data_IF_470096636832
#
_entry.id   IF_470096636832
#
_cell.length_a   1.000
_cell.length_b   1.000
_cell.length_c   1.000
_cell.angle_alpha   90.00
_cell.angle_beta   90.00
_cell.angle_gamma   90.00
#
_symmetry.space_group_name_H-M   'P 1'
#
loop_
_entity.id
_entity.type
_entity.pdbx_description
1 polymer ?
#
# COMPACT_ATOMS: atom_id res chain seq x y z
N UNK A 1 30.70 -42.78 -27.02
CA UNK A 1 30.30 -41.90 -25.05
C UNK A 1 31.04 -40.51 -25.46
N UNK A 2 29.96 -39.85 -25.50
CA UNK A 2 29.74 -38.34 -25.40
C UNK A 2 29.18 -38.08 -24.05
N UNK A 3 29.93 -37.09 -22.95
CA UNK A 3 30.10 -36.81 -22.00
C UNK A 3 28.96 -35.73 -21.57
N UNK A 4 27.90 -36.54 -21.14
CA UNK A 4 26.95 -35.31 -20.81
C UNK A 4 27.25 -34.78 -19.26
N UNK A 5 27.75 -33.57 -19.92
CA UNK A 5 27.41 -32.56 -18.79
C UNK A 5 25.82 -32.00 -18.82
N UNK A 6 25.83 -32.99 -17.11
CA UNK A 6 24.47 -32.25 -16.52
C UNK A 6 24.87 -30.99 -16.33
N UNK A 7 24.67 -30.07 -16.72
CA UNK A 7 25.05 -28.71 -16.39
C UNK A 7 24.55 -28.10 -15.29
N UNK A 8 24.58 -27.71 -14.34
CA UNK A 8 24.71 -27.42 -12.36
C UNK A 8 24.03 -26.30 -13.00
N UNK A 9 23.53 -25.31 -14.07
CA UNK A 9 22.43 -24.29 -14.33
C UNK A 9 21.15 -25.01 -14.58
N UNK A 10 21.45 -26.37 -15.25
CA UNK A 10 19.99 -27.24 -15.60
C UNK A 10 19.31 -26.97 -14.40
N UNK A 11 20.10 -27.89 -13.07
CA UNK A 11 19.62 -28.43 -12.01
C UNK A 11 19.18 -26.78 -10.83
N UNK A 12 19.66 -25.77 -11.23
CA UNK A 12 19.65 -24.48 -10.86
C UNK A 12 18.37 -24.02 -11.49
N UNK A 13 18.06 -24.31 -12.96
CA UNK A 13 16.87 -23.67 -13.08
C UNK A 13 16.11 -24.41 -12.49
N UNK A 14 15.73 -25.73 -12.41
CA UNK A 14 14.76 -26.34 -12.04
C UNK A 14 14.02 -26.41 -10.84
N UNK A 15 15.20 -25.74 -10.18
CA UNK A 15 14.84 -25.60 -8.68
C UNK A 15 14.62 -24.40 -8.38
N UNK A 16 14.84 -23.07 -9.55
CA UNK A 16 14.47 -21.72 -9.01
C UNK A 16 13.14 -22.07 -10.57
N UNK A 17 12.55 -22.49 -10.70
CA UNK A 17 11.36 -22.53 -11.22
C UNK A 17 10.02 -22.31 -10.74
N UNK A 18 10.13 -23.01 -9.44
CA UNK A 18 9.04 -22.75 -8.52
C UNK A 18 9.32 -21.22 -7.63
N UNK A 19 10.15 -21.16 -7.75
CA UNK A 19 10.40 -19.54 -7.11
C UNK A 19 9.83 -18.65 -7.58
N UNK A 20 10.41 -18.67 -9.05
CA UNK A 20 10.05 -17.64 -9.94
C UNK A 20 8.91 -17.64 -10.43
N UNK A 21 8.11 -18.48 -10.27
CA UNK A 21 5.95 -18.95 -10.57
C UNK A 21 5.54 -18.23 -9.53
N UNK A 22 6.55 -18.16 -7.86
CA UNK A 22 5.72 -17.97 -7.01
C UNK A 22 5.77 -16.34 -6.53
N UNK A 23 6.66 -15.76 -7.60
CA UNK A 23 7.49 -14.67 -7.40
C UNK A 23 6.56 -13.89 -8.71
N UNK A 24 6.36 -14.16 -9.66
CA UNK A 24 5.65 -13.89 -11.07
C UNK A 24 4.25 -13.67 -10.39
N UNK A 25 3.45 -14.79 -9.48
CA UNK A 25 2.10 -14.72 -9.08
C UNK A 25 1.96 -13.30 -8.43
N UNK A 26 2.72 -13.74 -7.18
CA UNK A 26 3.03 -12.02 -6.12
C UNK A 26 3.24 -10.95 -6.97
N UNK A 27 4.19 -10.96 -7.87
CA UNK A 27 4.20 -9.70 -8.55
C UNK A 27 2.92 -9.48 -9.24
N UNK A 28 2.05 -10.05 -10.06
CA UNK A 28 1.06 -9.66 -10.56
C UNK A 28 -0.23 -9.42 -9.59
N UNK A 29 -0.14 -9.77 -8.48
CA UNK A 29 -1.41 -9.87 -7.27
C UNK A 29 -1.14 -8.20 -6.44
N UNK A 30 0.39 -8.38 -6.07
CA UNK A 30 0.60 -6.69 -6.21
C UNK A 30 0.72 -5.80 -6.74
N UNK A 31 0.68 -6.14 -7.92
CA UNK A 31 0.50 -4.96 -9.18
C UNK A 31 -0.85 -4.47 -9.45
N UNK A 32 -1.81 -5.44 -9.38
CA UNK A 32 -3.49 -5.78 -9.67
C UNK A 32 -3.85 -4.62 -8.00
N UNK A 33 -3.21 -5.45 -6.91
CA UNK A 33 -3.49 -4.26 -5.89
C UNK A 33 -3.08 -2.72 -5.30
N UNK A 34 -2.06 -2.60 -6.28
CA UNK A 34 -1.69 -1.51 -6.25
C UNK A 34 -2.28 -0.42 -7.14
N UNK A 35 -2.58 -1.02 -8.14
CA UNK A 35 -3.23 -0.48 -9.44
C UNK A 35 -4.80 0.06 -8.77
N UNK A 36 -5.54 -1.08 -8.03
CA UNK A 36 -6.38 -0.16 -7.55
C UNK A 36 -6.40 0.22 -6.55
N UNK A 37 -5.61 0.28 -5.63
CA UNK A 37 -5.45 1.01 -4.76
C UNK A 37 -5.19 2.83 -5.17
N UNK A 38 -4.37 2.70 -6.49
CA UNK A 38 -4.03 4.63 -6.80
C UNK A 38 -5.60 4.89 -7.31
N UNK A 39 -6.29 3.89 -7.89
CA UNK A 39 -7.07 4.73 -9.17
C UNK A 39 -9.02 4.77 -7.78
N UNK A 40 -8.58 4.20 -6.30
CA UNK A 40 -9.62 4.34 -5.21
C UNK A 40 -9.24 6.02 -4.96
N UNK A 41 -7.44 5.73 -4.46
CA UNK A 41 -6.61 7.01 -3.63
C UNK A 41 -7.14 8.07 -5.02
N UNK A 42 -6.75 8.22 -6.23
CA UNK A 42 -7.57 9.28 -6.93
C UNK A 42 -8.52 9.39 -6.73
N UNK A 43 -9.55 8.71 -6.63
CA UNK A 43 -10.46 9.15 -6.26
C UNK A 43 -11.14 9.86 -4.98
N UNK A 44 -10.76 9.29 -4.18
CA UNK A 44 -10.69 9.82 -2.93
C UNK A 44 -9.56 11.46 -2.84
N UNK A 45 -8.68 11.52 -3.11
CA UNK A 45 -8.31 12.56 -3.66
C UNK A 45 -9.01 13.68 -4.09
N UNK A 46 -9.81 13.61 -5.31
CA UNK A 46 -10.33 14.76 -6.00
C UNK A 46 -11.83 14.51 -5.24
N UNK A 47 -12.33 13.74 -4.65
CA UNK A 47 -13.60 14.26 -3.48
C UNK A 47 -13.04 15.29 -2.07
N UNK A 48 -11.91 14.48 -1.64
CA UNK A 48 -11.50 15.52 -0.26
C UNK A 48 -10.75 16.88 -1.12
N UNK A 49 -10.38 17.08 -2.40
CA UNK A 49 -10.03 18.09 -2.67
C UNK A 49 -11.06 19.22 -3.67
N UNK A 50 -11.83 18.74 -4.08
CA UNK A 50 -13.26 19.18 -4.19
C UNK A 50 -14.05 19.61 -3.07
N UNK A 51 -13.92 19.21 -1.99
CA UNK A 51 -14.69 18.92 -0.55
C UNK A 51 -13.97 20.50 0.09
N UNK A 52 -12.21 20.62 0.08
CA UNK A 52 -11.76 21.61 0.57
C UNK A 52 -12.13 22.89 -0.13
N UNK A 53 -12.32 22.85 -1.33
CA UNK A 53 -12.56 23.85 -2.57
C UNK A 53 -13.69 24.74 -1.97
N UNK A 54 -14.80 24.11 -1.76
CA UNK A 54 -16.13 24.28 -1.63
C UNK A 54 -15.95 24.77 -0.15
N UNK A 55 -15.09 24.32 1.06
CA UNK A 55 -15.53 24.97 2.33
C UNK A 55 -14.73 25.70 2.23
N UNK A 56 -13.63 26.06 1.59
CA UNK A 56 -12.61 27.36 1.95
C UNK A 56 -13.44 28.64 1.26
N UNK A 57 -14.71 27.90 -0.19
CA UNK A 57 -15.65 29.16 -0.32
C UNK A 57 -16.35 29.39 0.08
N UNK A 58 -16.97 28.36 1.08
CA UNK A 58 -18.27 29.08 2.48
C UNK A 58 -17.35 29.64 3.46
N UNK A 59 -15.76 29.53 3.36
CA UNK A 59 -15.16 30.24 4.50
C UNK A 59 -15.19 31.85 4.30
N UNK A 60 -14.93 31.91 2.90
CA UNK A 60 -14.44 33.18 2.02
C UNK A 60 -15.70 34.11 2.67
N UNK A 61 -17.15 33.61 1.77
CA UNK A 61 -18.18 34.20 2.11
C UNK A 61 -19.20 33.99 3.79
N UNK A 62 -18.03 33.77 4.49
CA UNK A 62 -18.41 34.31 5.86
C UNK A 62 -19.77 33.49 6.89
N UNK A 63 -20.04 32.42 5.67
CA UNK A 63 -20.67 31.48 6.16
C UNK A 63 -20.16 30.12 7.63
N UNK A 64 -19.14 30.20 7.52
CA UNK A 64 -18.58 29.35 8.09
C UNK A 64 -16.75 29.66 8.86
N UNK A 65 -16.90 29.23 10.02
CA UNK A 65 -15.63 29.60 10.54
C UNK A 65 -14.93 27.91 11.29
N UNK A 66 -14.08 28.05 10.77
CA UNK A 66 -13.09 26.62 10.91
C UNK A 66 -12.14 26.80 11.89
N UNK A 67 -12.70 26.01 12.80
CA UNK A 67 -11.68 25.73 13.90
C UNK A 67 -10.58 24.17 14.05
N UNK A 68 -9.35 25.04 12.99
CA UNK A 68 -8.64 23.72 12.98
C UNK A 68 -7.54 23.34 14.19
N UNK A 69 -8.30 23.61 15.64
CA UNK A 69 -7.74 22.87 16.75
C UNK A 69 -8.52 21.94 17.08
N UNK A 70 -10.16 21.86 17.42
CA UNK A 70 -10.91 20.86 17.36
C UNK A 70 -10.78 19.98 16.44
N UNK A 71 -10.93 19.93 15.05
CA UNK A 71 -10.22 19.20 13.94
C UNK A 71 -9.12 17.78 14.11
N UNK A 72 -7.84 18.79 14.65
CA UNK A 72 -7.08 18.12 15.02
C UNK A 72 -7.00 17.16 16.02
N UNK A 73 -7.55 17.76 16.90
CA UNK A 73 -7.62 16.90 18.16
C UNK A 73 -8.68 16.01 17.80
N UNK A 74 -9.80 15.65 17.10
CA UNK A 74 -11.02 14.80 16.60
C UNK A 74 -10.12 13.93 16.11
N UNK A 75 -9.26 14.28 15.11
CA UNK A 75 -8.46 13.93 13.81
C UNK A 75 -7.71 12.60 14.85
N UNK A 76 -6.64 13.20 15.80
CA UNK A 76 -5.92 11.96 16.60
C UNK A 76 -6.54 11.41 17.64
N UNK A 77 -7.24 11.68 18.47
CA UNK A 77 -8.58 10.89 18.90
C UNK A 77 -8.89 9.55 17.94
N UNK A 78 -9.74 9.61 16.74
CA UNK A 78 -9.25 8.83 16.24
C UNK A 78 -9.17 7.54 15.31
N UNK A 79 -7.65 8.11 14.92
CA UNK A 79 -6.39 7.81 14.72
C UNK A 79 -5.69 7.00 15.67
N UNK A 80 -5.28 7.75 16.68
CA UNK A 80 -4.53 7.28 17.70
C UNK A 80 -5.17 5.70 18.09
N UNK A 81 -4.70 4.66 17.91
CA UNK A 81 -5.16 3.14 18.43
C UNK A 81 -4.44 2.83 20.00
N UNK A 82 -3.15 3.71 19.99
CA UNK A 82 -2.14 3.56 21.23
C UNK A 82 -2.53 4.19 22.46
N UNK A 83 -3.69 5.45 22.08
CA UNK A 83 -3.52 5.97 23.10
C UNK A 83 -3.43 7.33 23.95
N UNK A 84 -1.84 7.43 23.27
CA UNK A 84 -1.05 8.15 23.41
C UNK A 84 -1.24 9.81 23.22
N UNK A 85 -1.90 9.64 22.60
CA UNK A 85 -2.54 11.40 21.98
C UNK A 85 -1.36 11.78 21.18
N UNK A 86 -0.75 11.19 20.32
CA UNK A 86 -0.22 11.59 18.68
C UNK A 86 0.32 10.36 17.56
N UNK A 87 0.06 10.79 16.90
CA UNK A 87 -0.03 10.18 15.17
C UNK A 87 1.54 10.22 15.42
N UNK A 88 2.63 9.09 15.69
CA UNK A 88 3.32 8.51 15.59
C UNK A 88 3.68 7.80 14.84
N UNK A 89 5.05 7.32 14.35
CA UNK A 89 5.15 5.86 13.11
C UNK A 89 5.57 5.04 13.54
N UNK A 90 4.68 4.59 15.31
CA UNK A 90 4.38 3.41 15.72
C UNK A 90 3.09 2.95 15.60
N UNK A 91 1.80 3.65 15.74
CA UNK A 91 0.79 3.72 15.25
C UNK A 91 0.25 3.42 13.77
N UNK A 92 1.61 4.36 12.87
CA UNK A 92 1.87 4.25 11.16
C UNK A 92 2.09 2.57 10.92
N UNK A 93 3.06 2.38 12.26
CA UNK A 93 3.67 0.83 11.73
C UNK A 93 3.12 -0.53 12.32
N UNK A 94 1.86 -0.08 13.14
CA UNK A 94 0.99 -1.00 13.48
C UNK A 94 0.23 -1.14 12.04
N UNK A 95 0.06 -0.10 11.91
CA UNK A 95 -1.26 -0.18 10.47
C UNK A 95 -0.33 -1.13 9.73
N UNK A 96 0.45 -0.63 9.61
CA UNK A 96 1.47 -1.65 8.63
C UNK A 96 1.56 -2.73 8.79
N UNK A 97 1.61 -3.16 9.71
CA UNK A 97 1.87 -4.77 10.16
C UNK A 97 0.61 -5.59 10.15
N UNK A 98 -0.42 -4.78 9.93
CA UNK A 98 -1.49 -5.35 10.23
C UNK A 98 -1.80 -6.09 8.36
N UNK A 99 -1.65 -4.44 7.62
CA UNK A 99 -1.68 -4.54 6.53
C UNK A 99 -0.98 -6.10 5.86
N UNK A 100 0.48 -5.64 6.21
CA UNK A 100 1.56 -6.90 6.01
C UNK A 100 0.80 -8.09 6.64
N UNK A 101 0.48 -8.52 7.73
CA UNK A 101 -0.25 -9.89 7.80
C UNK A 101 -1.35 -9.91 6.74
N UNK A 102 -2.18 -9.34 6.69
CA UNK A 102 -3.22 -9.40 5.88
C UNK A 102 -2.96 -10.18 4.59
N UNK A 103 -1.74 -9.68 3.75
CA UNK A 103 -1.30 -9.29 2.51
C UNK A 103 -0.55 -10.11 2.36
N UNK A 104 0.57 -11.00 3.76
CA UNK A 104 1.53 -11.95 3.33
C UNK A 104 1.24 -13.20 3.82
N UNK A 105 -0.07 -13.48 5.28
CA UNK A 105 -0.75 -14.79 5.67
C UNK A 105 -0.95 -15.66 4.21
N UNK A 106 -0.71 -15.35 2.98
CA UNK A 106 -0.49 -16.32 1.71
C UNK A 106 0.05 -16.19 0.60
N UNK A 107 1.09 -15.35 1.20
CA UNK A 107 2.09 -14.82 0.14
C UNK A 107 3.03 -15.54 0.25
N UNK A 108 3.78 -16.65 -0.58
CA UNK A 108 5.27 -17.25 -0.09
C UNK A 108 6.72 -16.60 -0.76
N UNK A 109 6.19 -15.38 -1.07
CA UNK A 109 6.94 -14.53 -1.42
C UNK A 109 6.62 -13.05 -1.01
N UNK A 110 6.83 -12.68 0.22
CA UNK A 110 6.98 -10.73 0.22
C UNK A 110 7.31 -9.98 -0.58
N UNK A 111 8.55 -10.58 -1.10
CA UNK A 111 9.28 -9.42 -2.58
C UNK A 111 8.42 -9.21 -3.52
N UNK A 112 8.25 -10.40 -4.26
CA UNK A 112 7.81 -10.26 -5.90
C UNK A 112 5.96 -9.66 -5.23
N UNK A 113 5.42 -9.73 -4.07
CA UNK A 113 3.98 -8.88 -4.48
C UNK A 113 4.26 -7.19 -4.00
N UNK A 114 5.84 -6.94 -3.26
CA UNK A 114 5.75 -5.93 -2.95
C UNK A 114 6.61 -4.58 -4.02
N UNK A 115 7.55 -5.79 -4.64
CA UNK A 115 7.54 -4.81 -6.38
C UNK A 115 7.01 -4.79 -7.32
N UNK A 116 5.68 -6.17 -7.07
CA UNK A 116 4.72 -5.53 -8.11
C UNK A 116 3.75 -4.25 -7.69
N UNK A 117 3.39 -4.60 -6.25
CA UNK A 117 2.33 -3.35 -5.84
C UNK A 117 2.75 -1.90 -6.07
N UNK A 118 4.55 -1.75 -5.78
CA UNK A 118 5.28 -0.35 -6.12
C UNK A 118 5.15 -0.10 -7.32
N UNK A 119 5.41 -0.86 -8.52
CA UNK A 119 4.81 -0.87 -10.27
C UNK A 119 3.61 -0.74 -10.07
N UNK A 120 2.32 -1.36 -9.83
CA UNK A 120 1.01 -1.38 -9.74
C UNK A 120 0.60 0.49 -9.13
N UNK A 121 0.84 0.90 -8.34
CA UNK A 121 1.03 1.97 -7.27
C UNK A 121 1.57 3.27 -8.46
N UNK A 122 2.61 2.88 -9.04
CA UNK A 122 3.14 3.80 -9.86
C UNK A 122 2.58 4.05 -11.28
N UNK A 123 2.28 3.00 -11.91
CA UNK A 123 1.48 2.54 -13.11
C UNK A 123 -0.10 3.16 -13.04
N UNK A 124 -0.44 3.24 -11.73
CA UNK A 124 -2.32 3.16 -11.66
C UNK A 124 -2.61 4.87 -11.73
#
# INVERSE_FOLDING_TARGET
MVENKEDPTAKALDTLKPYVTQLSFGSVMGFCSGYALKKVGKAAAVVVGCGFIGLQTCVSFGYLKIDWARISEDAQKKLDKTGDGKLDMEDAKIYWQKLKILLTENLPSSSGFSLGFLLGVKSG
#
